data_IF_799343706829
#
_entry.id   IF_799343706829
#
_cell.length_a   1.000
_cell.length_b   1.000
_cell.length_c   1.000
_cell.angle_alpha   90.00
_cell.angle_beta   90.00
_cell.angle_gamma   90.00
#
_symmetry.space_group_name_H-M   'P 1'
#
loop_
_entity.id
_entity.type
_entity.pdbx_description
1 polymer ?
#
# COMPACT_ATOMS: atom_id res chain seq x y z
N UNK A 1 -24.71 -26.33 -15.04
CA UNK A 1 -24.42 -24.59 -13.94
C UNK A 1 -22.58 -24.83 -15.20
N UNK A 2 -22.33 -23.61 -15.62
CA UNK A 2 -20.93 -23.39 -15.95
C UNK A 2 -20.06 -23.28 -15.15
N UNK A 3 -18.91 -23.68 -14.39
CA UNK A 3 -18.58 -23.48 -13.08
C UNK A 3 -17.15 -22.48 -14.06
N UNK A 4 -17.05 -21.13 -14.04
CA UNK A 4 -16.11 -20.12 -13.86
C UNK A 4 -15.38 -19.79 -13.35
N UNK A 5 -13.75 -20.45 -13.21
CA UNK A 5 -13.17 -19.95 -12.51
C UNK A 5 -13.00 -18.01 -11.81
N UNK A 6 -12.45 -17.58 -10.93
CA UNK A 6 -12.43 -16.50 -10.78
C UNK A 6 -11.53 -15.44 -11.61
N UNK A 7 -10.31 -16.35 -11.82
CA UNK A 7 -9.73 -16.11 -12.88
C UNK A 7 -9.81 -15.26 -14.81
N UNK A 8 -10.85 -16.43 -14.66
CA UNK A 8 -11.54 -16.52 -16.39
C UNK A 8 -12.00 -15.19 -16.23
N UNK A 9 -13.31 -15.08 -14.88
CA UNK A 9 -14.18 -13.87 -14.42
C UNK A 9 -13.96 -12.63 -14.80
N UNK A 10 -12.47 -12.52 -13.98
CA UNK A 10 -11.64 -11.30 -13.99
C UNK A 10 -11.33 -11.07 -15.50
N UNK A 11 -10.87 -11.73 -16.09
CA UNK A 11 -10.12 -11.42 -17.38
C UNK A 11 -10.98 -11.11 -18.50
N UNK A 12 -11.99 -11.63 -18.46
CA UNK A 12 -13.30 -11.04 -18.92
C UNK A 12 -13.92 -9.79 -18.90
N UNK A 13 -14.22 -9.46 -17.03
CA UNK A 13 -14.23 -7.99 -17.12
C UNK A 13 -12.90 -6.94 -17.16
N UNK A 14 -11.83 -7.30 -16.98
CA UNK A 14 -10.66 -6.51 -17.38
C UNK A 14 -10.96 -5.75 -18.70
N UNK A 15 -12.00 -6.78 -19.74
CA UNK A 15 -12.08 -5.96 -20.84
C UNK A 15 -12.92 -4.46 -21.22
N UNK A 16 -13.56 -4.50 -19.72
CA UNK A 16 -14.61 -3.35 -19.73
C UNK A 16 -13.76 -2.28 -18.80
N UNK A 17 -13.72 -1.01 -19.56
CA UNK A 17 -13.02 0.20 -18.93
C UNK A 17 -13.63 0.31 -17.33
N UNK A 18 -14.94 0.75 -16.83
CA UNK A 18 -14.81 0.72 -15.57
C UNK A 18 -14.68 0.10 -14.70
N UNK A 19 -14.75 -1.81 -15.02
CA UNK A 19 -14.01 -2.24 -14.04
C UNK A 19 -12.56 -2.31 -13.95
N UNK A 20 -11.51 -1.98 -15.40
CA UNK A 20 -10.19 -2.17 -15.42
C UNK A 20 -9.93 -0.68 -14.20
N UNK A 21 -10.06 -0.25 -14.71
CA UNK A 21 -9.57 1.20 -14.09
C UNK A 21 -9.87 1.18 -12.47
N UNK A 22 -11.27 0.41 -11.94
CA UNK A 22 -11.78 0.81 -10.27
C UNK A 22 -10.53 -0.99 -9.74
N UNK A 23 -10.77 -1.57 -10.74
CA UNK A 23 -9.71 -2.51 -10.37
C UNK A 23 -8.07 -1.99 -10.33
N UNK A 24 -7.72 -1.65 -11.07
CA UNK A 24 -6.64 -0.56 -11.25
C UNK A 24 -6.28 0.22 -10.47
N UNK A 25 -7.27 0.91 -9.83
CA UNK A 25 -7.50 1.46 -8.39
C UNK A 25 -6.69 0.94 -7.26
N UNK A 26 -7.89 0.01 -6.89
CA UNK A 26 -7.42 -1.14 -5.99
C UNK A 26 -6.23 -1.84 -6.05
N UNK A 27 -5.80 -2.15 -7.30
CA UNK A 27 -4.31 -3.00 -7.15
C UNK A 27 -3.45 -2.14 -6.80
N UNK A 28 -3.44 -0.71 -6.91
CA UNK A 28 -3.15 0.37 -6.38
C UNK A 28 -2.67 0.49 -4.94
N UNK A 29 -3.87 0.75 -4.45
CA UNK A 29 -3.75 1.10 -2.91
C UNK A 29 -3.06 -0.71 -2.23
N UNK A 30 -3.08 -2.18 -2.90
CA UNK A 30 -2.80 -2.38 -2.12
C UNK A 30 -1.51 -3.01 -2.27
N UNK A 31 -0.70 -2.25 -3.54
CA UNK A 31 0.76 -2.83 -3.73
C UNK A 31 1.47 -1.32 -3.12
N UNK A 32 0.94 -0.48 -2.90
CA UNK A 32 1.14 0.32 -1.74
C UNK A 32 1.36 -0.02 0.03
N UNK A 33 0.08 -0.86 0.04
CA UNK A 33 -0.13 -1.48 1.48
C UNK A 33 0.92 -2.22 1.86
N UNK A 34 1.61 -3.01 0.62
CA UNK A 34 2.63 -4.24 0.50
C UNK A 34 3.67 -3.20 0.56
N UNK A 35 4.05 -2.69 0.22
CA UNK A 35 5.41 -1.98 0.57
C UNK A 35 5.24 -1.12 1.85
N UNK A 36 4.54 -0.69 2.39
CA UNK A 36 4.77 -0.11 3.56
C UNK A 36 5.22 -1.48 4.51
N UNK A 37 4.16 -2.11 4.60
CA UNK A 37 4.54 -3.69 4.87
C UNK A 37 6.24 -3.91 5.00
N UNK A 38 6.71 -3.97 4.01
CA UNK A 38 8.20 -4.14 3.56
C UNK A 38 8.95 -4.14 4.33
N UNK A 39 8.86 -2.27 4.51
CA UNK A 39 9.62 -1.47 4.50
C UNK A 39 9.72 -1.15 6.21
N UNK A 40 8.53 -1.39 6.87
CA UNK A 40 8.48 -1.62 8.66
C UNK A 40 8.97 -3.51 8.68
N UNK A 41 8.69 -4.42 7.87
CA UNK A 41 9.23 -5.69 7.90
C UNK A 41 11.10 -5.34 7.94
N UNK A 42 11.66 -4.70 7.19
CA UNK A 42 13.12 -4.56 6.72
C UNK A 42 13.90 -4.30 8.20
N UNK A 43 13.39 -3.63 9.30
CA UNK A 43 13.63 -3.36 10.95
C UNK A 43 12.94 -4.18 11.77
N UNK A 44 12.11 -5.45 11.22
CA UNK A 44 11.10 -5.87 12.00
C UNK A 44 10.34 -4.75 13.19
N UNK A 45 9.68 -3.58 12.56
CA UNK A 45 9.37 -2.76 13.48
C UNK A 45 8.16 -3.07 13.60
N UNK A 46 7.31 -2.67 15.10
CA UNK A 46 5.94 -2.22 15.15
C UNK A 46 5.25 -0.93 15.06
N UNK A 47 3.95 -0.85 14.02
CA UNK A 47 3.02 0.04 13.96
C UNK A 47 3.73 1.22 15.05
N UNK A 48 3.95 0.94 16.26
CA UNK A 48 4.18 1.65 17.54
C UNK A 48 5.57 2.35 17.81
N UNK A 49 6.57 1.48 17.01
CA UNK A 49 8.11 2.06 16.91
C UNK A 49 7.79 2.78 15.38
N UNK A 50 7.81 2.51 14.81
CA UNK A 50 7.38 3.43 13.78
C UNK A 50 6.62 4.97 13.71
N UNK A 51 5.34 4.75 14.73
CA UNK A 51 4.95 6.16 15.10
C UNK A 51 6.33 6.78 15.92
N UNK A 52 6.48 6.32 17.13
CA UNK A 52 7.68 6.61 17.68
C UNK A 52 8.68 7.45 17.17
N UNK A 53 9.56 6.86 16.11
CA UNK A 53 10.63 7.50 15.74
C UNK A 53 10.28 8.06 14.47
N UNK A 54 9.00 8.61 14.00
CA UNK A 54 8.07 9.67 13.24
C UNK A 54 7.71 10.30 13.88
N UNK A 55 7.53 10.53 15.40
CA UNK A 55 7.41 11.58 16.17
C UNK A 55 5.52 11.86 16.33
N UNK A 56 4.92 10.85 15.80
CA UNK A 56 3.50 10.94 15.72
C UNK A 56 3.06 9.44 16.86
N UNK A 57 1.82 9.31 16.54
CA UNK A 57 0.75 8.72 17.91
C UNK A 57 0.50 7.50 16.74
N UNK A 58 0.31 6.07 17.57
CA UNK A 58 0.21 4.88 16.86
C UNK A 58 -1.09 4.79 16.16
N UNK A 59 -2.17 5.55 16.18
CA UNK A 59 -3.08 5.63 15.64
C UNK A 59 -3.11 6.70 14.28
N UNK A 60 -2.03 7.29 14.30
CA UNK A 60 -1.98 8.34 13.08
C UNK A 60 -1.33 7.08 12.13
N UNK A 61 0.09 6.48 12.29
CA UNK A 61 0.54 5.34 11.44
C UNK A 61 -0.55 4.27 10.94
N UNK A 62 -1.46 3.62 12.03
CA UNK A 62 -2.30 2.73 11.50
C UNK A 62 -3.20 3.70 10.81
N UNK A 63 -3.64 5.02 10.47
CA UNK A 63 -4.61 5.28 9.90
C UNK A 63 -4.30 5.65 8.43
N UNK A 64 -2.06 5.87 8.28
CA UNK A 64 -1.60 5.94 7.39
C UNK A 64 -1.76 4.87 6.79
N UNK A 65 -1.56 3.63 7.04
CA UNK A 65 -1.01 2.54 6.53
C UNK A 65 -2.54 2.28 6.12
N UNK A 66 -3.60 2.26 6.33
CA UNK A 66 -5.07 1.99 5.90
C UNK A 66 -5.43 2.87 5.20
N UNK A 67 -5.13 3.89 5.02
CA UNK A 67 -5.41 5.56 3.85
C UNK A 67 -4.36 5.99 3.00
N UNK A 68 -3.47 4.88 2.59
CA UNK A 68 -2.05 5.23 2.23
C UNK A 68 -2.62 6.03 0.46
N UNK A 69 -3.31 6.25 -0.08
CA UNK A 69 -3.98 6.69 -1.21
C UNK A 69 -3.60 8.51 -0.84
N UNK A 70 -4.22 8.59 0.51
CA UNK A 70 -4.26 10.60 0.69
C UNK A 70 -2.81 10.70 1.14
N UNK A 71 -1.63 9.57 1.63
CA UNK A 71 -0.45 10.21 1.81
C UNK A 71 0.33 10.71 0.77
N UNK A 72 0.68 11.81 1.30
CA UNK A 72 1.73 12.44 0.09
C UNK A 72 3.19 11.66 0.05
N UNK A 73 3.77 11.91 -1.12
CA UNK A 73 5.10 11.39 -1.38
C UNK A 73 6.32 12.01 -0.19
N UNK A 74 6.17 12.92 0.37
CA UNK A 74 6.90 13.24 1.73
C UNK A 74 6.49 12.80 2.52
N UNK A 75 5.31 12.47 2.70
CA UNK A 75 5.13 11.51 4.22
C UNK A 75 5.26 9.89 3.79
N UNK A 76 4.95 9.57 2.90
CA UNK A 76 5.59 8.30 2.42
C UNK A 76 7.63 8.13 2.67
N UNK A 77 8.22 9.24 1.84
CA UNK A 77 8.98 9.50 2.18
C UNK A 77 9.65 9.32 3.99
N UNK A 78 8.93 10.18 4.78
CA UNK A 78 8.93 10.02 5.89
C UNK A 78 9.03 8.93 6.93
N UNK A 79 8.18 7.94 6.31
CA UNK A 79 8.00 6.56 7.10
C UNK A 79 9.08 5.29 6.38
N UNK A 80 9.72 5.30 5.21
CA UNK A 80 10.26 4.91 4.75
C UNK A 80 11.48 5.11 5.56
N UNK A 81 12.33 6.54 5.68
CA UNK A 81 13.07 6.60 6.29
C UNK A 81 13.40 6.21 8.01
N UNK A 82 12.05 6.54 8.54
CA UNK A 82 11.04 6.15 9.65
C UNK A 82 11.80 4.50 9.89
N UNK A 83 11.59 3.35 8.73
CA UNK A 83 11.94 2.25 8.98
C UNK A 83 13.07 2.06 8.27
N UNK A 84 14.26 3.31 8.52
CA UNK A 84 15.65 2.47 8.35
C UNK A 84 15.87 2.77 6.37
N UNK A 85 15.05 3.10 5.59
CA UNK A 85 15.32 2.61 4.20
C UNK A 85 15.67 4.07 3.54
N UNK A 86 16.95 3.83 3.48
CA UNK A 86 17.43 5.20 2.55
C UNK A 86 17.40 6.04 1.34
N UNK A 87 17.18 4.52 0.68
CA UNK A 87 16.30 5.25 -0.93
C UNK A 87 14.86 4.50 -1.88
N UNK A 88 13.94 5.19 -0.74
CA UNK A 88 12.69 4.88 -0.82
C UNK A 88 12.69 4.36 -2.20
N UNK A 89 12.00 3.09 -2.67
CA UNK A 89 11.26 3.59 -4.18
C UNK A 89 9.85 3.08 -4.18
N UNK A 90 9.11 4.23 -5.09
CA UNK A 90 7.89 3.98 -4.68
C UNK A 90 7.36 3.62 -6.01
N UNK A 91 6.89 2.60 -6.31
CA UNK A 91 6.03 1.57 -8.03
C UNK A 91 5.43 2.06 -7.98
N UNK A 92 4.68 3.43 -8.61
CA UNK A 92 3.39 3.61 -8.87
C UNK A 92 2.76 3.06 -10.34
N UNK A 93 4.11 2.58 -11.25
CA UNK A 93 3.28 1.46 -12.51
C UNK A 93 4.30 0.79 -12.54
#
# INVERSE_FOLDING_TARGET
>A
MKLVSYKELHNEWMQDDEYRDAWQEEERKEKLRALLAEWRKHDNLTKAQVAERMGVTPPVISRQENNITKASIDTLTRYAHACGIKKPVITLY
#
